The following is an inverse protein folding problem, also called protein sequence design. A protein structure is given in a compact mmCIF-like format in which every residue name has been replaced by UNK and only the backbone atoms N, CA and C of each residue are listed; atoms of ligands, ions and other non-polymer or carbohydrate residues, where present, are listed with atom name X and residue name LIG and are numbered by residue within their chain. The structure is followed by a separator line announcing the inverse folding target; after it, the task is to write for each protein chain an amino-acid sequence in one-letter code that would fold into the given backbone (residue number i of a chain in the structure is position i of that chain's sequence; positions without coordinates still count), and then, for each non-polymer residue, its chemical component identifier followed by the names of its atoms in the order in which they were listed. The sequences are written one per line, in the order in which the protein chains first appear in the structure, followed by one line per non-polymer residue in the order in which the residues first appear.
data_IF_972075353120
#
_entry.id   IF_972075353120
#
_cell.length_a   1.000
_cell.length_b   1.000
_cell.length_c   1.000
_cell.angle_alpha   90.00
_cell.angle_beta   90.00
_cell.angle_gamma   90.00
#
_symmetry.space_group_name_H-M   'P 1'
#
loop_
_entity.id
_entity.type
_entity.pdbx_description
1 polymer ?
#
# COMPACT_ATOMS: atom_id res chain seq x y z
N UNK A 1 6.84 16.73 -35.55
CA UNK A 1 7.25 16.39 -34.23
C UNK A 1 8.91 16.35 -33.93
N UNK A 2 8.89 15.96 -32.82
CA UNK A 2 10.08 15.98 -32.51
C UNK A 2 10.60 14.18 -32.90
N UNK A 3 11.57 14.35 -33.43
CA UNK A 3 11.72 12.80 -34.49
C UNK A 3 13.77 12.63 -34.40
N UNK A 4 14.51 13.46 -33.16
CA UNK A 4 15.25 12.80 -32.95
C UNK A 4 15.81 12.28 -31.34
N UNK A 5 16.30 11.51 -31.13
CA UNK A 5 16.61 11.16 -29.75
C UNK A 5 17.92 11.86 -29.39
N UNK A 6 18.39 12.90 -30.01
CA UNK A 6 19.12 13.82 -29.12
C UNK A 6 18.46 15.24 -28.95
N UNK A 7 17.28 15.43 -29.89
CA UNK A 7 16.48 16.58 -29.10
C UNK A 7 16.16 16.54 -27.85
N UNK A 8 15.91 14.60 -27.35
CA UNK A 8 14.92 14.52 -26.65
C UNK A 8 15.97 14.28 -25.43
N UNK A 9 17.08 14.05 -25.21
CA UNK A 9 17.93 13.91 -24.20
C UNK A 9 18.22 15.53 -23.89
N UNK A 10 18.38 16.31 -24.95
CA UNK A 10 18.06 17.77 -24.43
C UNK A 10 16.95 18.47 -23.31
N UNK A 11 16.16 17.67 -23.47
CA UNK A 11 15.16 17.76 -22.39
C UNK A 11 15.26 16.94 -21.12
N UNK A 12 15.89 16.17 -21.33
CA UNK A 12 16.69 14.80 -19.69
C UNK A 12 17.75 15.28 -19.58
N UNK A 13 18.12 16.34 -19.99
CA UNK A 13 19.35 17.23 -19.63
C UNK A 13 19.09 18.74 -18.83
N UNK A 14 18.15 19.03 -19.61
CA UNK A 14 17.65 20.70 -19.26
C UNK A 14 16.90 19.83 -18.08
N UNK A 15 16.41 18.83 -17.17
CA UNK A 15 15.93 18.73 -15.94
C UNK A 15 16.79 18.67 -14.86
N UNK A 16 17.61 18.76 -15.76
CA UNK A 16 19.18 19.16 -14.54
C UNK A 16 20.03 20.76 -14.22
N UNK A 17 19.26 21.58 -15.36
CA UNK A 17 19.05 22.91 -14.84
C UNK A 17 18.94 23.31 -13.19
N UNK A 18 19.95 24.55 -13.13
CA UNK A 18 19.75 25.58 -11.63
C UNK A 18 18.14 26.25 -11.63
N UNK A 19 17.57 26.58 -13.20
CA UNK A 19 16.47 27.01 -13.19
C UNK A 19 15.03 26.01 -13.11
N UNK A 20 14.30 26.80 -12.09
CA UNK A 20 13.35 25.97 -12.02
C UNK A 20 12.05 26.02 -13.82
N UNK A 21 12.10 27.47 -14.10
CA UNK A 21 11.67 27.27 -15.45
C UNK A 21 11.86 26.12 -16.44
N UNK A 22 13.35 26.08 -16.74
CA UNK A 22 13.65 24.69 -17.66
C UNK A 22 13.57 23.67 -16.93
N UNK A 23 13.53 22.93 -16.13
CA UNK A 23 13.22 22.01 -15.13
C UNK A 23 11.83 21.66 -15.36
N UNK A 24 10.87 22.40 -15.06
CA UNK A 24 9.34 22.45 -15.42
C UNK A 24 9.08 22.18 -16.53
N UNK A 25 9.93 22.90 -17.65
CA UNK A 25 9.80 22.98 -19.10
C UNK A 25 10.37 21.31 -19.48
N UNK A 26 11.35 21.12 -18.98
CA UNK A 26 12.33 19.92 -19.57
C UNK A 26 11.10 18.78 -19.08
N UNK A 27 10.74 18.58 -17.80
CA UNK A 27 9.76 17.93 -17.07
C UNK A 27 8.13 17.48 -17.94
N UNK A 28 7.33 18.47 -18.72
CA UNK A 28 6.82 18.70 -19.29
C UNK A 28 6.71 17.55 -20.70
N UNK A 29 8.30 18.18 -21.44
CA UNK A 29 8.65 17.92 -22.76
C UNK A 29 9.25 16.01 -22.26
N UNK A 30 9.61 16.06 -21.94
CA UNK A 30 9.99 14.67 -21.35
C UNK A 30 8.97 13.98 -21.28
N UNK A 31 8.00 13.93 -20.46
CA UNK A 31 6.48 13.38 -20.66
C UNK A 31 5.74 13.47 -21.69
N UNK A 32 5.41 14.48 -22.70
CA UNK A 32 4.97 14.70 -23.64
C UNK A 32 5.61 13.45 -24.92
N UNK A 33 6.75 13.52 -24.98
CA UNK A 33 7.50 12.58 -26.10
C UNK A 33 7.59 11.58 -25.70
N UNK A 34 7.33 10.90 -24.31
CA UNK A 34 7.67 9.58 -23.70
C UNK A 34 7.55 8.44 -24.50
N UNK A 35 5.82 8.28 -25.25
CA UNK A 35 6.29 7.19 -26.18
C UNK A 35 6.84 6.90 -27.38
N UNK A 36 7.59 8.21 -27.79
CA UNK A 36 8.50 8.61 -28.73
C UNK A 36 9.74 7.43 -28.49
N UNK A 37 10.09 7.58 -27.17
CA UNK A 37 11.84 7.58 -27.20
C UNK A 37 12.03 6.24 -26.07
N UNK A 38 11.52 5.06 -26.46
CA UNK A 38 11.46 4.45 -25.82
C UNK A 38 12.83 3.49 -24.65
N UNK A 39 13.80 3.54 -25.51
CA UNK A 39 15.18 3.20 -25.06
C UNK A 39 15.61 4.01 -24.01
N UNK A 40 15.13 5.94 -24.19
CA UNK A 40 15.52 6.40 -23.33
C UNK A 40 14.47 6.92 -21.99
N UNK A 41 13.56 5.77 -22.05
CA UNK A 41 12.79 5.96 -20.56
C UNK A 41 13.34 5.89 -19.44
N UNK A 42 14.09 4.98 -19.35
CA UNK A 42 14.78 4.80 -17.58
C UNK A 42 15.41 6.19 -17.30
N UNK A 43 16.27 6.18 -18.19
CA UNK A 43 16.87 8.23 -18.19
C UNK A 43 15.76 9.37 -17.77
N UNK A 44 15.21 8.97 -18.85
CA UNK A 44 14.05 10.30 -18.20
C UNK A 44 13.11 10.08 -16.92
N UNK A 45 13.30 8.46 -16.81
CA UNK A 45 12.45 8.67 -15.73
C UNK A 45 13.37 9.08 -14.42
N UNK A 46 14.71 8.78 -14.26
CA UNK A 46 15.27 9.72 -13.53
C UNK A 46 15.61 10.93 -13.13
N UNK A 47 15.79 11.47 -14.48
CA UNK A 47 15.67 13.05 -14.52
C UNK A 47 14.40 13.65 -13.70
N UNK A 48 13.44 12.87 -14.03
CA UNK A 48 11.61 13.50 -13.76
C UNK A 48 11.73 13.16 -12.05
N UNK A 49 12.46 11.87 -11.65
CA UNK A 49 12.57 11.77 -10.09
C UNK A 49 13.53 12.73 -9.30
N UNK A 50 14.79 12.95 -10.35
CA UNK A 50 15.34 14.33 -10.03
C UNK A 50 14.86 15.66 -9.33
N UNK A 51 13.83 15.50 -9.95
CA UNK A 51 13.08 17.06 -10.03
C UNK A 51 12.21 17.00 -9.07
N UNK A 52 11.99 15.74 -8.85
CA UNK A 52 10.55 15.18 -7.63
C UNK A 52 11.85 15.62 -5.98
N UNK A 53 12.73 15.60 -6.14
CA UNK A 53 13.49 15.82 -4.61
C UNK A 53 14.06 17.37 -4.50
N UNK A 54 13.39 18.59 -5.55
CA UNK A 54 13.66 19.76 -5.80
C UNK A 54 13.30 20.16 -4.78
N UNK A 55 14.22 21.20 -4.29
CA UNK A 55 13.72 22.21 -2.91
C UNK A 55 12.75 22.39 -2.91
N UNK A 56 12.14 23.46 -4.39
CA UNK A 56 10.86 24.06 -4.67
C UNK A 56 9.69 23.04 -4.29
N UNK A 57 8.65 23.23 -3.85
CA UNK A 57 7.53 22.54 -3.99
C UNK A 57 6.71 23.10 -5.15
N UNK A 58 6.82 23.95 -5.85
CA UNK A 58 5.85 24.09 -7.00
C UNK A 58 6.60 23.79 -7.77
N UNK A 59 7.75 23.44 -7.82
CA UNK A 59 9.01 22.48 -8.85
C UNK A 59 8.32 21.29 -9.03
N UNK A 60 8.22 20.55 -7.66
CA UNK A 60 7.47 18.86 -7.61
C UNK A 60 6.32 18.76 -7.55
N UNK A 61 5.71 19.96 -7.34
CA UNK A 61 3.76 19.74 -7.75
C UNK A 61 3.91 19.72 -9.02
N UNK A 62 4.96 20.59 -10.02
CA UNK A 62 4.61 20.40 -11.42
C UNK A 62 4.72 19.18 -12.11
N UNK A 63 5.84 18.36 -11.79
CA UNK A 63 6.00 17.46 -12.16
C UNK A 63 5.66 16.46 -11.71
N UNK A 64 4.59 16.55 -10.65
CA UNK A 64 3.38 15.41 -9.79
C UNK A 64 2.38 15.57 -11.34
N UNK A 65 1.98 16.61 -11.81
CA UNK A 65 1.13 16.87 -12.80
C UNK A 65 1.17 15.57 -13.86
N UNK A 66 2.46 16.49 -14.37
CA UNK A 66 2.85 15.70 -15.45
C UNK A 66 3.03 14.47 -15.38
N UNK A 67 3.49 13.59 -14.23
CA UNK A 67 3.35 12.25 -14.32
C UNK A 67 2.16 11.39 -14.24
N UNK A 68 1.06 12.45 -13.76
CA UNK A 68 -0.54 11.86 -13.96
C UNK A 68 -0.96 11.47 -15.21
N UNK A 69 -0.04 12.01 -16.13
CA UNK A 69 -0.40 11.58 -17.51
C UNK A 69 0.74 10.12 -18.24
N UNK A 70 1.36 9.55 -17.54
CA UNK A 70 1.91 8.78 -17.85
C UNK A 70 1.04 7.28 -17.49
N UNK A 71 0.29 7.49 -17.04
CA UNK A 71 -0.97 5.87 -16.18
C UNK A 71 -1.02 5.90 -17.71
N UNK A 72 -1.95 6.48 -18.60
CA UNK A 72 -2.11 6.30 -19.95
C UNK A 72 -1.02 5.62 -20.90
N UNK A 73 0.13 4.84 -20.60
CA UNK A 73 1.14 4.40 -21.42
C UNK A 73 1.15 2.86 -20.69
N UNK A 74 1.09 2.78 -19.19
CA UNK A 74 1.14 1.49 -18.54
C UNK A 74 2.69 1.07 -18.49
N UNK A 75 3.75 1.68 -18.71
CA UNK A 75 4.81 1.89 -18.55
C UNK A 75 5.79 2.04 -17.26
N UNK A 76 6.82 1.74 -16.50
CA UNK A 76 7.52 1.76 -15.19
C UNK A 76 6.59 2.12 -14.26
N UNK A 77 5.03 1.59 -14.52
CA UNK A 77 4.31 1.94 -13.54
C UNK A 77 4.59 1.39 -12.08
N UNK A 78 5.44 0.41 -11.45
CA UNK A 78 5.56 -0.04 -10.61
C UNK A 78 6.97 0.78 -10.01
N UNK A 79 7.74 1.39 -10.84
CA UNK A 79 8.70 2.45 -10.05
C UNK A 79 7.81 3.57 -10.34
N UNK A 80 6.84 4.06 -11.04
CA UNK A 80 6.74 5.37 -10.54
C UNK A 80 5.64 5.40 -8.87
N UNK A 81 5.21 4.15 -9.20
CA UNK A 81 3.86 4.12 -8.13
C UNK A 81 5.02 3.65 -7.19
N UNK A 82 6.44 3.15 -6.96
CA UNK A 82 7.38 3.32 -5.73
C UNK A 82 8.09 4.83 -5.16
N UNK A 83 8.02 5.46 -6.20
CA UNK A 83 8.75 6.70 -5.73
C UNK A 83 7.26 7.88 -5.49
N UNK A 84 6.11 7.68 -6.04
CA UNK A 84 4.99 8.52 -5.14
C UNK A 84 4.96 8.36 -3.93
N UNK A 85 4.42 7.26 -3.89
CA UNK A 85 4.65 5.98 -2.61
C UNK A 85 5.48 6.76 -1.01
N UNK A 86 6.76 6.41 -1.81
CA UNK A 86 8.03 7.04 -1.13
C UNK A 86 7.68 8.72 -0.89
N UNK A 87 7.23 9.58 -1.75
CA UNK A 87 7.22 10.91 -1.98
C UNK A 87 6.54 11.30 -0.40
N UNK A 88 4.84 10.29 -0.93
CA UNK A 88 3.71 10.40 0.10
C UNK A 88 4.12 10.60 1.67
N UNK A 89 5.26 9.62 1.84
CA UNK A 89 5.44 9.05 3.19
C UNK A 89 6.43 10.59 3.77
N UNK A 90 7.35 10.98 2.91
CA UNK A 90 8.20 11.98 2.97
C UNK A 90 7.34 13.89 3.18
N UNK A 91 6.66 13.97 2.31
CA UNK A 91 5.45 15.24 2.24
C UNK A 91 5.11 15.44 3.57
N UNK A 92 4.88 16.99 4.47
CA UNK A 92 3.67 17.31 5.18
C UNK A 92 3.23 18.47 4.57
N UNK A 93 3.43 18.71 3.27
CA UNK A 93 2.73 19.78 2.44
C UNK A 93 1.09 18.94 2.18
N UNK A 94 -0.61 19.43 2.64
CA UNK A 94 -1.06 19.34 2.50
C UNK A 94 -1.72 18.58 0.86
N UNK A 95 -1.33 20.02 -0.04
CA UNK A 95 -1.10 20.15 -1.25
C UNK A 95 -0.72 19.22 -2.28
N UNK A 96 0.69 18.78 -1.80
CA UNK A 96 1.23 17.92 -2.57
C UNK A 96 1.20 16.57 -2.33
N UNK A 97 0.37 16.18 -0.79
CA UNK A 97 0.13 15.20 -0.34
C UNK A 97 -0.81 14.97 -0.93
N UNK A 98 -2.04 15.92 -1.29
CA UNK A 98 -3.66 15.24 -1.99
C UNK A 98 -3.11 15.25 -3.35
N UNK A 99 -1.78 15.77 -4.43
CA UNK A 99 -1.73 15.54 -5.50
C UNK A 99 -1.22 14.39 -6.01
N UNK A 100 -0.62 13.83 -4.65
CA UNK A 100 0.41 12.19 -5.07
C UNK A 100 -0.46 11.45 -4.81
N UNK A 101 -1.43 11.72 -3.61
CA UNK A 101 -2.86 10.41 -3.43
C UNK A 101 -3.44 10.26 -4.69
N UNK A 102 -4.07 11.65 -5.22
CA UNK A 102 -4.93 11.55 -6.53
C UNK A 102 -3.55 10.63 -7.75
N UNK A 103 -2.57 11.02 -7.97
CA UNK A 103 -1.79 10.39 -8.79
C UNK A 103 -1.40 9.19 -8.50
N UNK A 104 -1.35 8.71 -7.64
CA UNK A 104 -1.25 7.20 -7.20
C UNK A 104 -2.62 6.73 -7.57
N UNK A 105 -3.81 7.15 -6.76
CA UNK A 105 -4.92 6.47 -6.46
C UNK A 105 -5.16 6.44 -8.84
N UNK A 106 -4.82 7.20 -9.48
CA UNK A 106 -4.98 7.10 -10.89
C UNK A 106 -4.27 5.66 -11.40
N UNK A 107 -3.13 5.50 -10.80
CA UNK A 107 -2.46 4.18 -11.17
C UNK A 107 -2.89 3.48 -10.85
N UNK A 108 -3.54 3.25 -9.47
CA UNK A 108 -4.27 2.14 -9.10
C UNK A 108 -5.19 1.53 -9.28
N UNK A 109 -6.32 2.27 -10.27
CA UNK A 109 -7.18 2.10 -11.31
C UNK A 109 -7.23 1.91 -12.10
N UNK A 110 -5.87 1.92 -12.76
CA UNK A 110 -5.40 1.47 -13.90
C UNK A 110 -4.61 -0.44 -14.23
N UNK A 111 -3.95 0.11 -13.05
CA UNK A 111 -2.86 -1.34 -12.64
C UNK A 111 -2.52 -1.55 -11.62
N UNK A 112 -3.86 -2.37 -11.09
CA UNK A 112 -3.74 -1.86 -9.55
C UNK A 112 -2.74 -3.15 -8.59
N UNK A 113 -2.63 -4.02 -9.55
CA UNK A 113 -1.53 -5.18 -9.08
C UNK A 113 0.08 -4.38 -9.30
N UNK A 114 0.66 -3.86 -10.17
CA UNK A 114 1.74 -3.05 -9.62
C UNK A 114 2.11 -1.99 -8.91
N UNK A 115 0.78 -1.73 -8.82
CA UNK A 115 0.87 -0.39 -7.92
C UNK A 115 0.75 -0.47 -6.55
N UNK A 116 -0.22 -1.98 -5.58
CA UNK A 116 -0.40 -2.43 -5.00
C UNK A 116 0.89 -3.03 -4.30
N UNK A 117 1.62 -3.93 -5.36
CA UNK A 117 2.94 -4.36 -5.36
C UNK A 117 4.13 -3.36 -4.48
N UNK A 118 4.16 -1.90 -5.04
CA UNK A 118 5.30 -1.40 -5.14
C UNK A 118 5.13 -0.35 -3.43
N UNK A 119 3.47 0.00 -3.40
CA UNK A 119 3.14 0.19 -2.15
C UNK A 119 3.17 -0.59 -0.86
N UNK A 120 3.36 -1.69 -0.83
CA UNK A 120 3.77 -2.73 -0.10
C UNK A 120 4.16 -3.09 0.38
N UNK A 121 5.35 -3.06 -0.39
CA UNK A 121 6.89 -3.32 -0.36
C UNK A 121 7.43 -1.65 0.48
N UNK A 122 6.71 -0.49 0.22
CA UNK A 122 7.34 0.29 0.88
C UNK A 122 6.70 0.44 2.55
N UNK A 123 5.56 -0.51 2.58
CA UNK A 123 4.99 -0.59 3.98
C UNK A 123 5.67 -1.15 5.27
N UNK A 124 6.10 -2.54 4.06
CA UNK A 124 6.96 -3.56 4.67
C UNK A 124 8.89 -3.13 5.30
N UNK A 125 9.08 -2.02 4.21
CA UNK A 125 10.34 -1.44 4.37
C UNK A 125 10.24 -0.60 5.55
N UNK A 126 9.21 0.38 6.09
CA UNK A 126 9.03 1.50 6.60
C UNK A 126 9.31 1.06 8.33
N UNK A 127 10.06 1.43 8.93
CA UNK A 127 10.04 1.44 10.59
C UNK A 127 9.45 2.54 10.98
N UNK A 128 8.95 3.43 10.42
CA UNK A 128 7.97 4.50 10.86
C UNK A 128 6.67 4.58 10.38
N UNK A 129 6.30 4.21 12.04
CA UNK A 129 4.34 3.71 12.00
C UNK A 129 3.45 4.87 11.53
N UNK A 130 3.74 6.00 11.93
CA UNK A 130 3.34 7.30 10.71
C UNK A 130 2.80 7.05 9.30
N UNK A 131 4.15 6.01 8.67
CA UNK A 131 4.22 6.37 7.35
C UNK A 131 3.46 4.89 6.93
N UNK A 132 3.59 4.00 7.68
CA UNK A 132 2.67 2.66 7.17
C UNK A 132 1.14 3.22 6.98
N UNK A 133 0.97 3.84 8.63
CA UNK A 133 -0.47 3.92 8.56
C UNK A 133 -0.68 5.06 7.15
N UNK A 134 -0.27 5.96 6.72
CA UNK A 134 -0.03 6.65 5.56
C UNK A 134 -0.46 6.06 4.29
N UNK A 135 -0.21 4.85 4.04
CA UNK A 135 0.25 4.24 3.14
C UNK A 135 -1.16 3.28 3.09
N UNK A 136 -1.32 2.18 4.34
CA UNK A 136 -2.61 1.41 4.72
C UNK A 136 -3.92 2.96 4.44
N UNK A 137 -4.09 3.80 4.70
CA UNK A 137 -5.47 4.77 4.73
C UNK A 137 -5.22 5.00 3.26
N UNK A 138 -4.36 4.92 2.60
CA UNK A 138 -3.97 5.18 1.18
C UNK A 138 -4.75 3.77 0.40
N UNK A 139 -4.32 2.59 0.74
CA UNK A 139 -5.59 1.58 0.17
C UNK A 139 -6.84 1.38 0.79
N UNK A 140 -7.01 1.63 1.79
CA UNK A 140 -8.29 1.49 2.14
C UNK A 140 -9.45 2.29 1.85
N UNK A 141 -8.83 3.50 1.12
CA UNK A 141 -9.75 4.55 0.80
C UNK A 141 -9.55 4.43 -0.87
N UNK A 142 -8.73 3.78 -1.60
CA UNK A 142 -8.94 3.52 -2.82
C UNK A 142 -8.94 2.44 -3.81
N UNK A 143 -8.74 0.92 -2.53
CA UNK A 143 -9.32 -0.28 -3.29
C UNK A 143 -10.53 -0.59 -3.79
N UNK A 144 -11.47 0.20 -2.83
CA UNK A 144 -12.47 0.27 -3.89
C UNK A 144 -12.67 0.37 -4.93
N UNK A 145 -12.71 2.02 -5.42
CA UNK A 145 -12.19 2.50 -6.20
C UNK A 145 -12.10 1.31 -8.14
N UNK A 146 -11.02 0.26 -7.60
CA UNK A 146 -10.19 -0.42 -8.41
C UNK A 146 -11.40 -1.35 -9.62
N UNK A 147 -11.75 -0.89 -11.08
CA UNK A 147 -12.42 -1.83 -11.54
C UNK A 147 -12.83 -3.07 -11.23
N UNK A 148 -14.08 -3.83 -11.07
CA UNK A 148 -14.44 -4.81 -11.00
C UNK A 148 -13.72 -6.37 -11.73
N UNK A 149 -13.61 -5.30 -13.10
CA UNK A 149 -12.84 -5.94 -13.83
C UNK A 149 -11.01 -6.56 -13.86
N UNK A 150 -10.65 -5.62 -12.92
CA UNK A 150 -9.41 -5.46 -12.79
C UNK A 150 -9.29 -6.45 -11.36
N UNK A 151 -10.23 -6.73 -10.33
CA UNK A 151 -10.01 -7.32 -8.72
C UNK A 151 -10.03 -8.89 -9.50
N UNK A 152 -9.43 -9.46 -10.17
CA UNK A 152 -9.21 -11.08 -10.25
C UNK A 152 -9.06 -11.92 -9.31
N UNK A 153 -9.09 -13.31 -8.99
CA UNK A 153 -8.45 -14.04 -7.85
C UNK A 153 -6.89 -14.09 -8.07
N UNK A 154 -6.23 -13.84 -8.73
CA UNK A 154 -4.79 -13.19 -8.80
C UNK A 154 -4.23 -12.06 -8.21
N UNK A 155 -5.30 -10.96 -8.58
CA UNK A 155 -5.20 -9.89 -7.34
C UNK A 155 -5.34 -9.91 -6.32
N UNK A 156 -6.59 -10.52 -5.37
CA UNK A 156 -7.12 -10.65 -4.26
C UNK A 156 -6.16 -11.74 -3.88
N UNK A 157 -5.10 -12.81 -4.30
CA UNK A 157 -4.25 -13.64 -3.74
C UNK A 157 -3.17 -12.87 -3.64
N UNK A 158 -2.42 -11.79 -4.29
CA UNK A 158 -1.66 -11.01 -4.12
C UNK A 158 -1.94 -10.27 -3.07
N UNK A 159 -3.32 -9.69 -2.77
CA UNK A 159 -3.25 -8.77 -1.35
C UNK A 159 -3.35 -9.13 -0.70
N UNK A 160 -3.55 -10.41 -0.30
CA UNK A 160 -3.72 -12.00 1.32
C UNK A 160 -2.51 -11.85 0.97
N UNK A 161 -1.13 -12.00 0.64
CA UNK A 161 -0.46 -12.53 0.42
C UNK A 161 0.66 -11.50 0.98
N UNK A 162 0.42 -10.12 0.53
CA UNK A 162 1.06 -8.70 0.61
C UNK A 162 0.95 -8.57 1.96
N UNK A 163 -0.51 -8.21 2.56
CA UNK A 163 -1.06 -8.78 3.73
C UNK A 163 -0.01 -9.69 4.77
N UNK A 164 -0.28 -10.59 4.80
CA UNK A 164 0.50 -11.83 5.25
C UNK A 164 1.87 -11.69 5.77
N UNK A 165 2.96 -10.98 4.64
CA UNK A 165 4.21 -10.30 4.49
C UNK A 165 4.10 -9.06 5.27
N UNK A 166 2.90 -8.12 5.15
CA UNK A 166 3.24 -6.83 5.93
C UNK A 166 3.12 -6.93 7.47
N UNK A 167 2.27 -7.87 7.69
CA UNK A 167 1.55 -7.97 9.30
C UNK A 167 1.66 -9.78 9.34
N UNK A 168 2.45 -10.59 10.01
CA UNK A 168 2.15 -11.67 10.54
C UNK A 168 1.08 -11.46 11.78
N UNK A 169 0.65 -10.23 12.54
CA UNK A 169 0.09 -9.91 13.36
C UNK A 169 -1.78 -9.82 12.66
N UNK A 170 -1.57 -9.41 11.40
CA UNK A 170 -3.58 -9.16 11.09
C UNK A 170 -3.67 -10.45 11.33
N UNK A 171 -3.36 -11.56 10.86
CA UNK A 171 -3.29 -12.77 11.20
C UNK A 171 -4.15 -13.27 12.77
N UNK A 172 -3.09 -12.89 12.98
CA UNK A 172 -3.11 -12.92 15.15
C UNK A 172 -4.36 -11.81 15.21
N UNK A 173 -4.57 -10.87 15.50
CA UNK A 173 -5.37 -10.05 15.76
C UNK A 173 -7.10 -10.57 14.79
N UNK A 174 -7.28 -10.68 13.54
CA UNK A 174 -8.34 -11.86 13.19
C UNK A 174 -8.96 -12.93 14.31
N UNK A 175 -7.65 -13.54 14.64
CA UNK A 175 -7.69 -14.69 15.36
C UNK A 175 -8.35 -14.19 16.39
N UNK A 176 -7.84 -13.32 17.26
CA UNK A 176 -8.75 -12.77 18.66
C UNK A 176 -10.00 -11.96 18.61
N UNK A 177 -10.41 -11.49 17.50
CA UNK A 177 -11.50 -10.42 16.55
C UNK A 177 -12.38 -11.79 16.58
N UNK A 178 -12.14 -13.00 15.88
CA UNK A 178 -13.34 -14.20 15.59
C UNK A 178 -13.50 -14.74 16.70
N UNK A 179 -12.10 -15.08 17.29
CA UNK A 179 -12.12 -15.95 19.00
C UNK A 179 -13.42 -15.52 20.04
N UNK A 180 -12.71 -13.86 19.95
CA UNK A 180 -13.93 -13.12 20.76
C UNK A 180 -15.45 -12.78 20.04
N UNK A 181 -15.53 -12.87 18.66
CA UNK A 181 -16.95 -13.04 18.11
C UNK A 181 -17.86 -13.83 18.18
N UNK A 182 -16.79 -15.26 17.59
CA UNK A 182 -17.57 -16.19 18.30
C UNK A 182 -17.89 -16.84 19.90
N UNK A 183 -17.00 -16.28 20.71
CA UNK A 183 -17.13 -16.59 21.85
C UNK A 183 -18.43 -15.91 22.99
N UNK A 184 -18.65 -14.51 21.54
CA UNK A 184 -19.85 -13.68 22.01
C UNK A 184 -20.99 -14.76 21.30
N UNK A 185 -21.19 -15.14 20.10
CA UNK A 185 -22.06 -16.16 19.80
C UNK A 185 -22.06 -17.15 20.63
N UNK A 186 -21.40 -18.03 21.05
CA UNK A 186 -21.12 -19.15 22.02
C UNK A 186 -21.58 -18.66 23.82
N UNK A 187 -21.18 -17.10 23.67
CA UNK A 187 -21.89 -16.68 25.15
C UNK A 187 -23.06 -16.86 25.27
N UNK A 188 -24.09 -16.15 24.12
CA UNK A 188 -25.66 -16.56 23.67
C UNK A 188 -26.15 -17.78 23.96
N UNK A 189 -25.73 -18.95 24.06
CA UNK A 189 -25.26 -20.09 24.62
C UNK A 189 -25.23 -20.66 25.84
N UNK A 190 -25.05 -19.60 26.47
CA UNK A 190 -25.12 -19.64 28.40
C UNK A 190 -23.94 -20.13 29.05
N UNK A 191 -22.75 -20.93 28.15
CA UNK A 191 -21.85 -22.07 28.36
C UNK A 191 -20.72 -21.22 29.35
N UNK A 192 -20.06 -19.77 28.30
CA UNK A 192 -19.00 -19.12 28.81
C UNK A 192 -19.36 -18.57 29.98
N UNK A 193 -20.10 -18.13 31.03
CA UNK A 193 -20.25 -17.55 32.16
C UNK A 193 -19.70 -18.44 33.13
N UNK A 194 -19.23 -19.88 32.78
CA UNK A 194 -18.09 -20.45 34.20
C UNK A 194 -17.04 -20.29 33.69
N UNK A 195 -16.49 -19.66 32.16
CA UNK A 195 -15.16 -19.71 32.07
C UNK A 195 -14.81 -17.94 32.66
N UNK A 196 -15.69 -17.39 32.24
CA UNK A 196 -15.00 -15.79 32.70
C UNK A 196 -14.95 -15.37 34.46
N UNK A 197 -15.63 -16.46 35.63
CA UNK A 197 -15.96 -16.51 36.73
C UNK A 197 -14.58 -17.30 37.40
N UNK A 198 -13.68 -18.03 36.54
CA UNK A 198 -12.80 -18.57 37.08
C UNK A 198 -11.25 -18.19 36.99
N UNK A 199 -11.08 -16.80 36.96
CA UNK A 199 -9.98 -15.76 36.89
C UNK A 199 -8.74 -16.56 36.39
N UNK A 200 -8.79 -17.32 35.30
CA UNK A 200 -7.23 -17.71 34.39
C UNK A 200 -7.18 -16.43 33.44
N UNK A 201 -6.16 -15.83 33.97
CA UNK A 201 -5.21 -14.61 33.32
C UNK A 201 -5.01 -15.51 31.79
N UNK A 202 -5.57 -15.09 30.97
CA UNK A 202 -5.06 -15.29 28.89
C UNK A 202 -3.57 -15.74 29.40
N UNK A 203 -3.46 -16.96 29.04
CA UNK A 203 -1.97 -17.43 28.77
C UNK A 203 -1.22 -16.95 27.87
N UNK A 204 -1.81 -16.33 26.55
CA UNK A 204 -1.31 -15.54 25.76
C UNK A 204 -1.20 -14.25 26.03
N UNK A 205 -1.20 -13.61 27.05
CA UNK A 205 -1.10 -12.30 27.54
C UNK A 205 0.71 -11.78 27.42
N UNK A 206 1.29 -12.40 27.88
CA UNK A 206 2.42 -12.28 27.43
C UNK A 206 3.28 -12.01 26.02
N UNK A 207 2.90 -13.37 24.90
CA UNK A 207 3.29 -13.27 23.53
C UNK A 207 2.49 -12.44 22.77
N UNK A 208 0.95 -11.73 23.25
CA UNK A 208 0.22 -10.97 22.65
C UNK A 208 0.91 -9.45 22.71
N UNK A 209 1.42 -9.75 24.14
CA UNK A 209 1.82 -7.89 24.48
C UNK A 209 3.16 -7.98 23.32
N UNK A 210 4.18 -9.24 23.39
CA UNK A 210 5.39 -8.98 22.49
C UNK A 210 5.31 -9.09 20.88
N UNK A 211 4.14 -9.87 20.61
CA UNK A 211 3.97 -9.10 18.94
C UNK A 211 3.02 -8.07 18.83
N UNK A 212 2.53 -7.83 19.76
CA UNK A 212 1.73 -6.33 19.54
C UNK A 212 2.91 -5.30 19.77
N UNK A 213 3.64 -5.28 19.70
CA UNK A 213 4.90 -4.24 19.86
C UNK A 213 5.10 -3.92 17.98
N UNK A 214 4.93 -4.62 16.74
CA UNK A 214 5.26 -4.82 15.77
C UNK A 214 3.85 -3.77 14.99
N UNK A 215 3.04 -3.84 15.40
CA UNK A 215 1.44 -3.60 15.06
C UNK A 215 0.81 -2.87 15.41
N UNK A 216 0.28 -1.39 15.46
CA UNK A 216 -0.32 -0.37 16.05
C UNK A 216 -2.43 -1.16 15.72
N UNK A 217 -3.06 -0.39 16.96
CA UNK A 217 -4.54 -0.60 16.98
C UNK A 217 -4.86 0.14 15.56
N UNK A 218 -4.51 1.04 15.34
CA UNK A 218 -4.72 2.18 13.99
C UNK A 218 -4.24 0.84 12.75
N UNK A 219 -3.32 0.62 12.34
CA UNK A 219 -2.64 -0.29 11.36
C UNK A 219 -3.72 -1.37 11.05
N UNK A 220 -4.06 -2.26 12.59
CA UNK A 220 -5.18 -3.35 12.62
C UNK A 220 -6.16 -2.69 11.61
N UNK A 221 -6.71 -1.78 12.46
CA UNK A 221 -8.23 -1.62 11.90
C UNK A 221 -8.10 -1.17 10.51
N UNK A 222 -6.98 -0.20 9.66
CA UNK A 222 -7.05 -0.32 8.70
C UNK A 222 -7.28 -1.31 7.69
N UNK A 223 -6.30 -2.47 8.35
CA UNK A 223 -6.18 -3.70 7.27
C UNK A 223 -7.38 -4.60 7.39
N UNK A 224 -7.98 -4.93 8.30
CA UNK A 224 -9.14 -5.28 9.02
C UNK A 224 -10.48 -4.79 7.82
N UNK A 225 -10.42 -3.48 7.72
CA UNK A 225 -11.90 -2.46 7.04
C UNK A 225 -11.28 -3.25 5.58
N UNK A 226 -9.51 -2.82 5.22
CA UNK A 226 -9.60 -3.37 3.53
C UNK A 226 -10.30 -4.62 3.15
N UNK A 227 -9.73 -5.98 4.48
CA UNK A 227 -9.73 -7.13 3.87
C UNK A 227 -11.34 -7.51 4.30
N UNK A 228 -12.12 -6.87 5.05
CA UNK A 228 -13.40 -6.95 5.09
C UNK A 228 -14.53 -6.35 3.92
N UNK A 229 -13.42 -5.12 3.24
CA UNK A 229 -14.35 -4.46 1.53
C UNK A 229 -14.27 -5.24 0.98
N UNK A 230 -13.36 -6.89 0.71
CA UNK A 230 -13.26 -7.30 -0.47
C UNK A 230 -14.49 -8.79 -0.23
N UNK A 231 -15.02 -8.80 -1.53
CA UNK A 231 -16.20 -9.65 -2.03
C UNK A 231 -15.99 -10.93 -1.20
N UNK A 232 -15.11 -12.13 -0.90
CA UNK A 232 -14.67 -13.19 -1.05
C UNK A 232 -15.30 -13.20 0.10
N UNK A 233 -14.77 -11.73 1.58
CA UNK A 233 -14.71 -12.33 2.92
C UNK A 233 -16.45 -11.83 3.67
N UNK A 234 -17.06 -11.01 2.30
CA UNK A 234 -18.31 -10.80 3.09
C UNK A 234 -19.50 -11.95 3.10
N UNK A 235 -19.17 -13.07 2.42
CA UNK A 235 -19.73 -14.04 2.78
C UNK A 235 -19.36 -14.97 4.31
N UNK A 236 -19.88 -15.75 5.11
CA UNK A 236 -19.65 -16.73 5.99
C UNK A 236 -18.67 -17.37 5.60
N UNK A 237 -18.76 -17.96 4.61
CA UNK A 237 -17.79 -19.11 4.24
C UNK A 237 -15.89 -18.40 3.90
N UNK A 238 -16.33 -16.88 3.12
CA UNK A 238 -14.68 -16.18 3.59
C UNK A 238 -14.19 -16.03 4.68
N UNK A 239 -15.14 -15.44 5.49
CA UNK A 239 -14.85 -15.16 6.95
C UNK A 239 -14.46 -16.39 7.73
N UNK A 240 -14.58 -17.90 7.32
CA UNK A 240 -14.20 -18.88 7.83
C UNK A 240 -12.65 -19.43 7.01
N UNK A 241 -12.35 -19.01 5.79
CA UNK A 241 -11.46 -19.19 5.10
C UNK A 241 -10.40 -17.89 5.86
N UNK A 242 -10.62 -16.48 5.85
CA UNK A 242 -9.64 -15.78 6.95
C UNK A 242 -9.45 -16.19 8.39
N UNK A 243 -10.82 -16.92 9.22
CA UNK A 243 -9.93 -17.69 10.42
C UNK A 243 -9.19 -18.79 10.18
N UNK A 244 -9.00 -19.55 8.80
CA UNK A 244 -8.01 -20.84 8.54
C UNK A 244 -6.98 -20.54 9.12
N UNK A 245 -6.48 -19.17 7.80
CA UNK A 245 -5.24 -18.92 7.44
C UNK A 245 -4.93 -18.04 8.61
N UNK A 246 -5.31 -18.25 10.01
CA UNK A 246 -4.88 -17.73 11.04
C UNK A 246 -4.36 -18.78 11.42
N UNK A 247 -5.26 -19.55 11.70
CA UNK A 247 -5.20 -20.62 12.85
C UNK A 247 -3.96 -21.64 12.35
N UNK A 248 -3.53 -21.48 10.67
CA UNK A 248 -1.98 -22.14 10.55
C UNK A 248 -1.04 -21.58 10.65
N UNK A 249 -1.23 -20.20 10.64
CA UNK A 249 0.02 -19.39 11.27
C UNK A 249 0.58 -19.26 12.28
N UNK A 250 -0.78 -19.48 13.47
CA UNK A 250 -0.40 -19.61 14.68
C UNK A 250 0.47 -20.43 15.24
N UNK A 251 0.10 -21.72 14.63
CA UNK A 251 0.92 -23.35 14.57
C UNK A 251 0.16 -23.30 16.02
N UNK A 252 -1.26 -23.51 16.17
CA UNK A 252 -1.90 -23.87 17.46
C UNK A 252 -1.95 -25.20 17.72
N UNK A 253 -2.01 -26.00 16.91
CA UNK A 253 -1.97 -27.49 16.51
C UNK A 253 -0.66 -28.02 17.48
N UNK A 254 0.61 -27.25 17.38
CA UNK A 254 1.98 -27.80 18.14
C UNK A 254 1.57 -27.63 19.85
N UNK A 255 1.92 -28.59 20.41
CA UNK A 255 1.61 -28.39 22.02
C UNK A 255 2.65 -27.35 22.28
N UNK A 256 2.38 -26.91 23.32
CA UNK A 256 3.22 -25.32 23.91
C UNK A 256 4.12 -25.66 24.35
N UNK A 257 5.50 -25.33 24.73
CA UNK A 257 6.99 -25.70 25.14
C UNK A 257 6.39 -25.40 26.92
N UNK A 258 5.45 -25.62 27.93
CA UNK A 258 5.54 -25.93 28.61
C UNK A 258 6.75 -25.63 29.91
N UNK A 259 6.94 -23.85 30.67
CA UNK A 259 7.78 -23.15 31.22
C UNK A 259 7.23 -23.39 32.46
#
# INVERSE_FOLDING_TARGET
MLHNADDYALFIDGAKSGDAKVKKLSAQMIVRYWKNFTEQRNLAFYSLVSILEDRDPETRKAVIRELSQLVKTGELVDKIADVLSQMLQQTDDPQEMSMLTNTLAQFLKSYPRDVLSAVFVNIIKSEDESVRIRLLKFINEHLRDVPSRLTTADLKSLIEDQFREACPFVLFCLFIYFYLTEMAHFAANNEVHRFILTGHRCPYEFYVLQIMKDVTAAEFDLIFDVMRAMEPYQSVQGRIVLYKMVVEHIGIDRPFPVS
#
